data_IF_021486211685
#
_entry.id   IF_021486211685
#
_cell.length_a   1.000
_cell.length_b   1.000
_cell.length_c   1.000
_cell.angle_alpha   90.00
_cell.angle_beta   90.00
_cell.angle_gamma   90.00
#
_symmetry.space_group_name_H-M   'P 1'
#
loop_
_entity.id
_entity.type
_entity.pdbx_description
1 polymer ?
#
# COMPACT_ATOMS: atom_id res chain seq x y z
N UNK A 1 0.85 2.03 34.97
CA UNK A 1 1.17 1.38 33.87
C UNK A 1 1.73 2.44 33.00
N UNK A 2 2.77 3.16 32.48
CA UNK A 2 3.02 3.77 31.59
C UNK A 2 2.34 3.22 30.27
N UNK A 3 1.75 4.29 29.77
CA UNK A 3 1.07 3.91 28.18
C UNK A 3 2.46 4.26 27.20
N UNK A 4 2.45 3.07 26.96
CA UNK A 4 3.98 3.20 26.28
C UNK A 4 3.87 3.81 24.77
N UNK A 5 2.56 3.50 24.32
CA UNK A 5 2.47 4.50 22.89
C UNK A 5 3.33 6.11 23.00
N UNK A 6 3.03 6.62 24.11
CA UNK A 6 2.87 8.13 24.66
C UNK A 6 4.95 8.06 24.74
N UNK A 7 5.80 6.77 24.35
CA UNK A 7 7.08 7.03 24.35
C UNK A 7 7.91 7.13 22.92
N UNK A 8 6.80 6.70 22.05
CA UNK A 8 7.10 6.75 20.59
C UNK A 8 7.48 7.93 20.18
N UNK A 9 8.58 8.12 19.20
CA UNK A 9 9.27 9.48 18.39
C UNK A 9 7.63 9.26 17.19
N UNK A 10 7.90 10.05 16.83
CA UNK A 10 7.07 10.77 15.46
C UNK A 10 7.64 9.64 14.38
N UNK A 11 6.56 9.46 13.18
CA UNK A 11 6.48 8.19 12.52
C UNK A 11 7.79 8.65 11.00
N UNK A 12 8.39 7.95 11.20
CA UNK A 12 9.29 8.37 10.23
C UNK A 12 9.08 8.76 8.83
N UNK A 13 7.59 8.01 8.12
CA UNK A 13 7.05 8.08 7.33
C UNK A 13 6.19 9.45 7.09
N UNK A 14 5.03 9.52 8.11
CA UNK A 14 4.30 10.51 7.87
C UNK A 14 4.85 11.68 9.03
N UNK A 15 5.93 11.44 9.01
CA UNK A 15 6.49 12.83 10.05
C UNK A 15 5.74 12.96 11.08
N UNK A 16 4.56 12.58 11.46
CA UNK A 16 4.06 12.78 13.12
C UNK A 16 3.65 12.18 13.79
N UNK A 17 3.38 12.46 15.04
CA UNK A 17 2.95 11.42 16.33
C UNK A 17 1.17 11.25 16.63
N UNK A 18 0.46 12.54 15.78
CA UNK A 18 -0.67 13.03 16.71
C UNK A 18 -1.46 13.27 15.79
N UNK A 19 -2.84 12.79 15.17
CA UNK A 19 -4.03 13.49 14.76
C UNK A 19 -3.64 15.13 15.17
N UNK A 20 -5.26 15.36 14.18
CA UNK A 20 -5.20 16.97 14.02
C UNK A 20 -5.90 17.65 15.57
N UNK A 21 -6.38 16.25 15.86
CA UNK A 21 -7.19 16.75 17.44
C UNK A 21 -6.15 16.12 18.60
N UNK A 22 -4.93 15.89 18.63
CA UNK A 22 -4.09 15.66 19.47
C UNK A 22 -3.85 14.10 19.74
N UNK A 23 -4.77 13.55 19.09
CA UNK A 23 -4.49 11.83 19.61
C UNK A 23 -2.89 11.08 19.07
N UNK A 24 -2.82 10.09 20.25
CA UNK A 24 -1.88 9.50 19.14
C UNK A 24 -1.77 8.32 17.80
N UNK A 25 -0.83 8.80 16.62
CA UNK A 25 -1.23 7.96 15.20
C UNK A 25 -0.45 6.58 15.53
N UNK A 26 0.02 5.93 16.32
CA UNK A 26 0.44 4.70 16.33
C UNK A 26 0.09 4.12 17.93
N UNK A 27 0.08 2.77 17.48
CA UNK A 27 -0.04 1.61 18.66
C UNK A 27 1.15 1.09 18.43
N UNK A 28 0.79 -0.20 19.81
CA UNK A 28 1.79 -1.33 19.28
C UNK A 28 0.88 -2.76 19.31
N UNK A 29 1.08 -3.19 17.88
CA UNK A 29 0.16 -4.44 17.87
C UNK A 29 1.04 -5.79 18.42
N UNK A 30 -0.15 -6.35 18.40
CA UNK A 30 0.25 -8.19 18.85
C UNK A 30 0.23 -8.86 17.72
N UNK A 31 0.86 -10.31 17.12
CA UNK A 31 0.36 -10.69 16.47
C UNK A 31 0.44 -12.22 17.33
N UNK A 32 -0.16 -13.03 16.43
CA UNK A 32 -0.96 -14.58 16.25
C UNK A 32 0.16 -15.17 17.20
N UNK A 33 1.25 -14.90 16.77
CA UNK A 33 2.61 -15.76 17.30
C UNK A 33 3.32 -15.06 18.83
N UNK A 34 2.33 -14.10 19.10
CA UNK A 34 2.81 -13.50 20.78
C UNK A 34 4.25 -12.40 20.01
N UNK A 35 4.11 -12.26 18.94
CA UNK A 35 5.55 -10.73 18.39
C UNK A 35 4.91 -9.51 18.97
N UNK A 36 5.42 -8.48 18.62
CA UNK A 36 4.92 -7.37 18.55
C UNK A 36 5.62 -6.43 17.97
N UNK A 37 4.32 -5.15 17.15
CA UNK A 37 5.32 -4.22 16.10
C UNK A 37 4.66 -2.95 16.78
N UNK A 38 5.31 -1.69 16.25
CA UNK A 38 5.00 -0.55 16.24
C UNK A 38 4.09 -0.33 14.76
N UNK A 39 2.89 0.34 14.72
CA UNK A 39 2.29 0.26 13.30
C UNK A 39 1.36 1.98 13.85
N UNK A 40 1.98 2.77 12.79
CA UNK A 40 1.68 3.51 12.44
C UNK A 40 0.22 3.47 11.52
N UNK A 41 -0.93 4.66 11.58
CA UNK A 41 -2.07 5.20 10.91
C UNK A 41 -1.56 4.71 9.53
N UNK A 42 -0.67 5.64 8.92
CA UNK A 42 -0.19 6.28 7.64
C UNK A 42 0.49 4.64 7.27
N UNK A 43 0.52 3.62 7.39
CA UNK A 43 0.88 2.26 7.82
C UNK A 43 1.99 2.19 7.56
N UNK A 44 2.92 3.21 8.07
CA UNK A 44 4.23 2.48 8.65
C UNK A 44 4.53 1.25 9.54
N UNK A 45 5.30 0.38 9.40
CA UNK A 45 5.16 -0.63 10.54
C UNK A 45 6.81 -0.75 11.30
N UNK A 46 6.82 -0.60 12.15
CA UNK A 46 8.24 -1.35 13.09
C UNK A 46 8.43 -2.51 13.08
N UNK A 47 9.86 -2.92 13.46
CA UNK A 47 10.25 -4.40 13.01
C UNK A 47 9.26 -5.26 14.20
N UNK A 48 8.76 -6.35 13.70
CA UNK A 48 8.15 -7.50 14.68
C UNK A 48 9.60 -7.72 15.36
N UNK A 49 8.61 -7.67 16.58
CA UNK A 49 9.77 -7.71 18.28
C UNK A 49 9.48 -8.91 18.99
N UNK A 50 10.27 -9.58 19.71
CA UNK A 50 9.51 -10.44 20.74
C UNK A 50 8.90 -9.77 22.17
N UNK A 51 8.51 -8.77 22.45
CA UNK A 51 8.00 -7.81 23.52
C UNK A 51 7.45 -6.42 22.98
N UNK A 52 6.96 -6.05 24.13
CA UNK A 52 6.16 -4.70 23.66
C UNK A 52 7.37 -3.30 23.39
N UNK A 53 8.04 -3.48 24.57
CA UNK A 53 9.28 -2.79 24.93
C UNK A 53 10.27 -2.95 23.95
N UNK A 54 10.90 -3.61 23.44
CA UNK A 54 11.37 -3.37 22.43
C UNK A 54 10.71 -3.25 20.78
N UNK A 55 9.65 -3.37 20.62
CA UNK A 55 9.05 -3.00 19.63
C UNK A 55 9.10 -1.46 19.50
N UNK A 56 9.30 -1.12 20.57
CA UNK A 56 9.28 0.47 20.79
C UNK A 56 10.85 0.95 20.72
N UNK A 57 11.68 0.47 21.45
CA UNK A 57 13.03 0.74 21.35
C UNK A 57 13.22 0.40 20.15
N UNK A 58 13.03 -0.36 19.36
CA UNK A 58 13.19 -0.39 17.75
C UNK A 58 12.92 0.46 16.76
N UNK A 59 11.38 1.19 16.96
CA UNK A 59 10.61 1.82 16.27
C UNK A 59 11.93 3.38 16.67
N UNK A 60 11.80 3.78 17.80
CA UNK A 60 12.11 5.21 18.34
C UNK A 60 14.08 5.04 17.96
N UNK A 61 14.69 3.70 17.57
CA UNK A 61 15.99 3.85 17.27
C UNK A 61 16.23 4.05 15.52
N UNK A 62 15.11 4.22 14.73
CA UNK A 62 14.98 4.03 13.48
C UNK A 62 15.70 6.26 12.82
N UNK A 63 16.32 5.29 12.24
CA UNK A 63 17.18 6.22 11.44
C UNK A 63 16.67 6.66 9.93
N UNK A 64 16.40 7.96 9.40
CA UNK A 64 15.59 8.82 8.16
C UNK A 64 16.18 7.34 7.25
N UNK A 65 17.36 6.74 6.85
CA UNK A 65 17.71 5.44 6.15
C UNK A 65 16.86 4.46 6.40
N UNK A 66 15.82 4.02 7.89
CA UNK A 66 15.93 2.57 8.78
C UNK A 66 14.76 2.39 8.29
N UNK A 67 14.35 2.10 7.00
CA UNK A 67 13.08 1.87 5.73
C UNK A 67 12.98 0.68 5.18
N UNK A 68 13.81 -0.32 5.83
CA UNK A 68 14.11 -1.86 5.51
C UNK A 68 12.70 -1.96 6.10
N UNK A 69 11.44 -2.69 5.42
CA UNK A 69 10.11 -3.01 5.98
C UNK A 69 9.25 -2.12 5.82
N UNK A 70 9.40 -0.90 4.89
CA UNK A 70 8.20 -0.28 4.68
C UNK A 70 7.64 -1.62 3.88
N UNK A 71 5.94 -2.11 4.61
CA UNK A 71 5.15 -2.92 4.31
C UNK A 71 4.80 -3.27 2.75
N UNK A 72 5.40 -4.17 2.21
CA UNK A 72 5.31 -4.76 0.94
C UNK A 72 3.59 -4.43 0.65
N UNK A 73 3.11 -3.69 -0.22
CA UNK A 73 1.87 -3.07 -0.34
C UNK A 73 0.78 -3.98 -0.45
N UNK A 74 1.43 -5.30 -0.90
CA UNK A 74 1.08 -6.68 -1.11
C UNK A 74 1.51 -7.58 -0.42
N UNK A 75 0.77 -7.97 0.59
CA UNK A 75 1.79 -9.55 1.40
C UNK A 75 2.36 -10.30 0.59
N UNK A 76 3.73 -9.52 0.08
CA UNK A 76 4.60 -10.68 -0.48
C UNK A 76 4.99 -12.06 0.02
N UNK A 77 4.87 -12.07 1.18
CA UNK A 77 4.91 -13.96 1.76
C UNK A 77 4.32 -14.89 1.07
N UNK A 78 3.52 -14.22 0.36
CA UNK A 78 2.98 -15.58 -0.69
C UNK A 78 3.12 -15.32 -2.01
N UNK A 79 4.53 -14.78 -1.99
CA UNK A 79 4.86 -14.45 -3.47
C UNK A 79 6.79 -14.73 -3.53
N UNK A 80 6.75 -16.40 -3.37
CA UNK A 80 7.54 -17.52 -3.13
C UNK A 80 8.90 -17.61 -4.03
N UNK A 81 7.80 -17.09 -5.53
CA UNK A 81 8.52 -17.36 -6.99
C UNK A 81 9.96 -16.43 -7.26
N UNK A 82 10.97 -17.29 -7.75
CA UNK A 82 11.82 -16.55 -8.46
C UNK A 82 11.22 -15.54 -9.29
N UNK A 83 12.15 -14.47 -9.14
CA UNK A 83 12.36 -12.72 -9.79
C UNK A 83 12.68 -13.21 -11.30
N UNK A 84 11.02 -13.26 -11.82
CA UNK A 84 10.70 -13.15 -13.31
C UNK A 84 11.71 -12.50 -13.97
N UNK A 85 11.45 -10.70 -13.71
CA UNK A 85 11.89 -10.11 -14.43
C UNK A 85 12.50 -8.81 -13.91
N UNK A 86 13.63 -7.98 -13.84
CA UNK A 86 13.77 -6.76 -12.99
C UNK A 86 14.84 -6.30 -13.99
N UNK A 87 15.08 -5.14 -13.43
CA UNK A 87 15.55 -3.77 -14.59
C UNK A 87 15.26 -2.41 -13.78
N UNK A 88 15.44 -1.01 -14.39
CA UNK A 88 15.59 0.07 -13.81
C UNK A 88 14.44 0.86 -15.17
N UNK A 89 14.08 1.84 -14.16
CA UNK A 89 12.93 2.66 -15.18
C UNK A 89 13.39 4.16 -16.38
N UNK A 90 14.97 3.98 -16.00
CA UNK A 90 15.56 4.80 -16.70
C UNK A 90 15.59 4.28 -18.11
N UNK A 91 16.01 3.19 -17.88
CA UNK A 91 16.26 2.01 -19.26
C UNK A 91 14.84 1.70 -19.89
N UNK A 92 13.95 1.14 -19.30
CA UNK A 92 12.45 0.72 -19.85
C UNK A 92 11.34 1.72 -18.81
N UNK A 93 10.91 2.51 -19.72
CA UNK A 93 9.51 3.07 -19.22
C UNK A 93 8.19 2.37 -18.67
N UNK A 94 7.50 2.46 -17.79
CA UNK A 94 6.32 1.64 -17.13
C UNK A 94 5.58 1.17 -18.19
N UNK A 95 4.87 1.91 -19.25
CA UNK A 95 4.28 1.77 -20.03
C UNK A 95 4.57 0.65 -20.99
N UNK A 96 5.85 0.54 -21.21
CA UNK A 96 6.48 -0.39 -21.57
C UNK A 96 6.86 -1.66 -21.13
N UNK A 97 7.00 -1.80 -20.13
CA UNK A 97 6.99 -2.84 -18.46
C UNK A 97 5.46 -3.06 -18.44
N UNK A 98 4.37 -2.46 -18.21
CA UNK A 98 2.90 -3.02 -17.85
C UNK A 98 2.51 -3.38 -19.48
N UNK A 99 2.50 -3.49 -20.70
CA UNK A 99 2.79 -3.79 -21.89
C UNK A 99 3.13 -5.14 -22.09
N UNK A 100 3.99 -5.33 -21.83
CA UNK A 100 4.93 -6.29 -22.00
C UNK A 100 3.84 -7.73 -20.51
N UNK A 101 3.49 -7.28 -19.85
CA UNK A 101 3.27 -8.25 -18.61
C UNK A 101 1.76 -8.38 -18.80
N UNK A 102 1.46 -7.63 -19.71
CA UNK A 102 -0.34 -7.31 -19.98
C UNK A 102 -0.16 -8.32 -21.31
N UNK A 103 0.25 -8.17 -22.23
CA UNK A 103 0.41 -9.21 -23.23
C UNK A 103 0.51 -10.57 -23.04
N UNK A 104 1.71 -10.89 -22.02
CA UNK A 104 1.69 -11.89 -21.91
C UNK A 104 0.74 -12.66 -20.66
N UNK A 105 -0.44 -12.07 -20.70
CA UNK A 105 -1.15 -12.26 -19.41
C UNK A 105 -0.77 -12.68 -18.26
N UNK A 106 0.35 -12.36 -17.97
CA UNK A 106 0.82 -12.62 -16.44
C UNK A 106 0.38 -12.08 -14.95
N UNK A 107 0.31 -13.29 -14.25
CA UNK A 107 -0.65 -12.90 -12.84
C UNK A 107 0.90 -12.65 -11.85
N UNK A 108 0.88 -11.68 -11.13
CA UNK A 108 2.10 -11.24 -10.28
C UNK A 108 1.74 -9.57 -9.18
N UNK A 109 3.12 -9.50 -8.86
CA UNK A 109 3.15 -8.61 -8.49
C UNK A 109 4.94 -7.59 -9.05
N UNK A 110 4.39 -6.14 -9.57
CA UNK A 110 5.83 -5.72 -9.95
C UNK A 110 5.86 -4.45 -8.69
N UNK A 111 7.42 -4.89 -8.06
CA UNK A 111 8.12 -3.20 -7.47
C UNK A 111 8.78 -2.68 -7.46
N UNK A 112 8.36 -1.57 -7.90
CA UNK A 112 9.26 -0.14 -7.79
C UNK A 112 9.98 0.08 -6.50
N UNK A 113 11.03 0.45 -6.60
CA UNK A 113 11.92 1.46 -5.65
C UNK A 113 12.52 2.31 -5.93
N UNK A 114 12.41 3.72 -5.45
CA UNK A 114 13.73 4.94 -5.59
C UNK A 114 14.08 5.20 -4.30
N UNK A 115 15.50 5.40 -4.15
CA UNK A 115 15.89 5.72 -2.46
C UNK A 115 15.11 5.17 -1.73
N UNK A 116 14.12 5.50 -1.53
CA UNK A 116 13.29 5.31 -0.21
C UNK A 116 11.65 5.18 -0.31
N UNK A 117 11.56 4.95 -1.37
CA UNK A 117 10.02 5.46 -1.66
C UNK A 117 9.88 3.78 -2.45
N UNK A 118 8.93 3.03 -1.73
CA UNK A 118 8.54 1.39 -2.25
C UNK A 118 7.07 1.68 -3.05
N UNK A 119 6.83 1.30 -4.20
CA UNK A 119 5.29 1.48 -4.65
C UNK A 119 5.43 -0.30 -5.23
N UNK A 120 3.99 -0.71 -5.44
CA UNK A 120 3.85 -1.94 -6.34
C UNK A 120 2.40 -1.68 -7.03
N UNK A 121 2.35 -2.80 -8.50
CA UNK A 121 1.49 -3.16 -9.01
C UNK A 121 1.29 -4.11 -9.08
N UNK A 122 -0.16 -4.62 -8.55
CA UNK A 122 -0.67 -6.05 -8.73
C UNK A 122 -1.36 -6.64 -10.02
N UNK A 123 -0.74 -7.61 -10.64
CA UNK A 123 -1.56 -8.20 -11.89
C UNK A 123 -2.06 -9.48 -12.10
N UNK A 124 -3.47 -9.74 -12.53
CA UNK A 124 -4.10 -10.77 -12.67
C UNK A 124 -4.79 -10.77 -14.17
N UNK A 125 -3.74 -12.21 -14.69
CA UNK A 125 -4.39 -12.52 -16.04
C UNK A 125 -3.83 -11.11 -17.17
N UNK A 126 -2.89 -10.49 -17.18
CA UNK A 126 -2.29 -9.35 -17.47
C UNK A 126 -3.04 -7.64 -17.29
N UNK A 127 -4.03 -7.80 -16.35
CA UNK A 127 -4.49 -6.81 -16.04
C UNK A 127 -4.44 -6.04 -14.47
N UNK A 128 -4.48 -4.71 -14.66
CA UNK A 128 -4.10 -4.06 -13.27
C UNK A 128 -5.27 -4.11 -12.20
N UNK A 129 -5.14 -5.22 -11.15
CA UNK A 129 -6.21 -5.27 -9.95
C UNK A 129 -6.14 -4.73 -8.63
N UNK A 130 -4.50 -4.37 -8.47
CA UNK A 130 -4.82 -3.43 -7.24
C UNK A 130 -3.35 -2.85 -7.45
N UNK A 131 -3.40 -1.18 -6.94
CA UNK A 131 -1.65 -0.97 -7.06
C UNK A 131 -1.40 -0.46 -5.57
N UNK A 132 -0.57 -0.01 -5.02
CA UNK A 132 0.36 0.48 -3.60
C UNK A 132 -0.60 2.02 -3.77
N UNK A 133 -1.40 2.84 -2.64
CA UNK A 133 -1.27 4.05 -2.86
C UNK A 133 -0.29 4.93 -2.35
N UNK A 134 0.11 6.11 -2.20
CA UNK A 134 0.67 7.01 -1.76
C UNK A 134 0.56 7.45 -0.14
N UNK A 135 1.14 7.50 0.61
CA UNK A 135 0.75 7.80 2.32
C UNK A 135 -0.34 8.91 1.75
N UNK A 136 -1.26 9.11 2.29
CA UNK A 136 -2.67 9.49 2.51
C UNK A 136 -3.80 8.81 1.21
N UNK A 137 -3.26 8.16 0.73
CA UNK A 137 -3.74 7.71 -0.59
C UNK A 137 -4.01 6.02 -0.27
N UNK A 138 -4.15 5.71 0.89
CA UNK A 138 -4.20 4.63 1.38
C UNK A 138 -5.82 4.62 1.38
N UNK A 139 -7.00 2.88 0.82
CA UNK A 139 -8.00 2.91 0.96
C UNK A 139 -8.63 3.70 1.91
N UNK A 140 -8.39 3.32 3.16
CA UNK A 140 -8.79 3.86 4.10
C UNK A 140 -8.93 4.81 4.88
N UNK A 141 -7.70 5.92 4.66
CA UNK A 141 -7.14 6.69 4.69
C UNK A 141 -8.64 7.95 3.64
N UNK A 142 -8.37 7.54 2.54
CA UNK A 142 -9.48 8.17 1.59
C UNK A 142 -11.14 7.96 1.70
N UNK A 143 -11.60 7.07 2.14
CA UNK A 143 -12.69 7.11 2.59
C UNK A 143 -12.60 7.49 4.19
N UNK A 144 -11.79 7.89 4.80
CA UNK A 144 -11.92 8.66 6.31
C UNK A 144 -12.11 10.36 5.77
N UNK A 145 -11.40 10.62 4.94
CA UNK A 145 -11.10 12.04 4.34
C UNK A 145 -12.25 12.65 3.77
N UNK A 146 -12.74 11.11 2.59
CA UNK A 146 -13.86 11.64 1.97
C UNK A 146 -15.47 11.36 3.11
N UNK A 147 -15.44 11.41 4.36
CA UNK A 147 -16.24 10.87 5.15
C UNK A 147 -17.13 10.15 4.98
N UNK A 148 -16.74 9.21 4.10
CA UNK A 148 -17.74 7.89 4.18
C UNK A 148 -17.48 6.78 5.34
N UNK A 149 -16.65 7.06 6.01
CA UNK A 149 -16.61 6.20 7.00
C UNK A 149 -15.95 6.87 8.14
N UNK A 150 -16.25 6.85 9.07
CA UNK A 150 -16.21 7.28 10.66
C UNK A 150 -14.74 6.90 11.14
N UNK A 151 -14.08 7.18 12.07
CA UNK A 151 -12.90 7.43 12.44
C UNK A 151 -12.70 5.65 13.43
N UNK A 152 -14.32 5.63 14.07
CA UNK A 152 -14.46 4.24 14.50
C UNK A 152 -14.63 3.25 13.52
N UNK A 153 -14.89 3.33 12.88
CA UNK A 153 -15.48 2.53 11.57
C UNK A 153 -14.18 1.66 11.08
N UNK A 154 -13.18 2.81 10.36
CA UNK A 154 -12.08 2.25 10.09
C UNK A 154 -10.98 1.82 11.17
N UNK A 155 -11.19 2.01 12.41
CA UNK A 155 -10.48 1.58 13.45
C UNK A 155 -11.20 -0.25 13.63
N UNK A 156 -12.55 -0.31 13.78
CA UNK A 156 -13.00 -1.59 13.85
C UNK A 156 -12.30 -2.53 12.21
N UNK A 157 -13.29 -2.04 11.54
CA UNK A 157 -12.16 -2.40 10.00
C UNK A 157 -10.81 -2.69 9.92
N UNK A 158 -9.84 -2.42 10.25
CA UNK A 158 -8.88 -2.36 10.51
C UNK A 158 -8.25 -3.51 11.59
N UNK A 159 -9.16 -3.80 12.57
CA UNK A 159 -8.85 -4.68 13.73
C UNK A 159 -9.45 -6.08 13.09
N UNK A 160 -10.85 -6.44 12.43
CA UNK A 160 -11.21 -7.45 11.31
C UNK A 160 -10.53 -7.72 10.66
N UNK A 161 -9.60 -6.80 9.91
CA UNK A 161 -8.61 -7.09 8.82
C UNK A 161 -7.72 -7.93 9.29
N UNK A 162 -7.25 -8.47 10.63
CA UNK A 162 -5.92 -8.36 11.42
C UNK A 162 -6.75 -9.97 11.81
N UNK A 163 -7.59 -10.09 12.20
CA UNK A 163 -8.19 -10.77 13.02
C UNK A 163 -8.78 -12.31 11.78
N UNK A 164 -9.28 -11.87 10.63
CA UNK A 164 -10.00 -12.81 9.49
C UNK A 164 -9.12 -12.63 8.19
N UNK A 165 -7.48 -11.82 8.45
CA UNK A 165 -6.62 -12.05 7.55
C UNK A 165 -7.50 -11.72 6.45
N UNK A 166 -7.94 -10.94 6.09
CA UNK A 166 -9.06 -9.92 4.90
C UNK A 166 -7.85 -9.20 4.23
N UNK A 167 -8.24 -8.58 3.41
CA UNK A 167 -8.35 -7.34 2.99
C UNK A 167 -8.80 -6.39 3.85
N UNK A 168 -8.60 -4.97 3.79
CA UNK A 168 -9.39 -3.93 4.36
C UNK A 168 -10.55 -3.21 3.81
N UNK A 169 -10.45 -3.79 2.17
CA UNK A 169 -11.67 -3.57 1.47
C UNK A 169 -13.00 -4.63 1.37
N UNK A 170 -12.46 -5.76 1.60
CA UNK A 170 -13.49 -7.19 1.98
C UNK A 170 -13.99 -6.93 3.24
N UNK A 171 -13.40 -6.67 4.73
CA UNK A 171 -13.91 -6.08 5.49
C UNK A 171 -15.05 -4.90 5.24
N UNK A 172 -14.25 -4.17 4.95
CA UNK A 172 -15.61 -2.67 4.70
C UNK A 172 -16.71 -3.43 4.37
N UNK A 173 -16.93 -4.19 3.09
CA UNK A 173 -17.92 -4.56 2.38
C UNK A 173 -18.62 -5.16 3.24
N UNK A 174 -18.12 -6.20 3.67
CA UNK A 174 -18.58 -7.53 5.08
C UNK A 174 -19.05 -6.41 5.87
N UNK A 175 -18.50 -5.56 6.79
CA UNK A 175 -19.12 -5.05 7.49
C UNK A 175 -20.41 -3.97 6.95
N UNK A 176 -21.02 -3.49 5.95
CA UNK A 176 -22.01 -2.93 4.98
C UNK A 176 -21.16 -1.34 5.18
N UNK A 177 -20.03 -0.92 5.47
CA UNK A 177 -19.64 0.06 5.64
C UNK A 177 -19.52 0.87 4.30
N UNK A 178 -19.02 0.74 2.82
CA UNK A 178 -19.10 0.08 2.14
C UNK A 178 -20.03 -0.17 0.62
N UNK A 179 -20.29 0.17 -0.39
CA UNK A 179 -20.35 -0.97 -1.59
C UNK A 179 -19.40 -1.21 -2.43
N UNK A 180 -20.00 -2.06 -2.98
CA UNK A 180 -19.00 -2.97 -4.00
C UNK A 180 -18.22 -1.60 -5.35
N UNK A 181 -19.71 -0.81 -5.78
CA UNK A 181 -19.31 0.06 -6.77
C UNK A 181 -18.11 1.43 -6.10
N UNK A 182 -18.38 1.53 -5.12
CA UNK A 182 -17.66 2.37 -4.06
C UNK A 182 -15.83 1.63 -3.98
N UNK A 183 -15.98 0.83 -3.43
CA UNK A 183 -14.88 -0.12 -3.50
C UNK A 183 -14.11 0.12 -4.82
N UNK A 184 -14.68 -0.66 -5.65
CA UNK A 184 -13.77 -0.62 -7.36
C UNK A 184 -13.63 1.03 -8.05
N UNK A 185 -14.47 2.19 -7.59
CA UNK A 185 -14.17 3.56 -7.80
C UNK A 185 -12.88 4.04 -7.10
N UNK A 186 -12.61 3.12 -6.17
CA UNK A 186 -11.58 4.11 -5.34
C UNK A 186 -10.22 3.03 -5.76
N UNK A 187 -10.52 2.00 -5.76
CA UNK A 187 -9.27 1.15 -5.92
C UNK A 187 -8.98 1.41 -7.87
N UNK A 188 -9.42 1.99 -8.45
CA UNK A 188 -9.76 2.36 -9.81
C UNK A 188 -8.58 3.66 -9.90
N UNK A 189 -9.42 4.71 -9.11
CA UNK A 189 -8.42 5.99 -8.48
C UNK A 189 -6.91 5.68 -8.09
N UNK A 190 -6.78 4.84 -7.18
CA UNK A 190 -5.58 3.84 -6.72
C UNK A 190 -4.86 3.75 -7.28
N UNK A 191 -4.98 2.95 -8.18
CA UNK A 191 -4.42 2.53 -9.66
C UNK A 191 -4.10 3.54 -10.40
N UNK A 192 -4.61 4.64 -10.93
CA UNK A 192 -4.77 5.73 -11.45
C UNK A 192 -3.44 6.48 -11.08
N UNK A 193 -3.67 6.89 -9.51
CA UNK A 193 -2.52 7.78 -9.10
C UNK A 193 -1.13 6.83 -8.97
N UNK A 194 -1.11 5.81 -8.25
CA UNK A 194 -0.06 4.64 -8.55
C UNK A 194 1.19 4.89 -9.58
N UNK A 195 0.10 4.39 -10.93
CA UNK A 195 0.63 4.60 -12.48
C UNK A 195 1.36 6.00 -12.58
N UNK A 196 0.87 7.04 -12.30
CA UNK A 196 1.61 8.34 -12.62
C UNK A 196 1.93 8.97 -11.90
N UNK A 197 2.14 8.41 -10.28
CA UNK A 197 3.27 8.90 -9.51
C UNK A 197 4.87 7.64 -9.94
N UNK A 198 4.45 6.58 -10.53
CA UNK A 198 5.46 5.89 -10.74
C UNK A 198 6.18 6.26 -12.30
N UNK A 199 5.18 6.70 -12.94
CA UNK A 199 5.90 7.18 -14.51
C UNK A 199 6.43 8.66 -14.51
N UNK A 200 6.55 9.21 -13.45
CA UNK A 200 7.17 10.83 -13.45
C UNK A 200 8.76 10.25 -12.56
N UNK A 201 8.71 9.00 -12.15
CA UNK A 201 10.15 8.67 -11.70
C UNK A 201 11.15 8.48 -12.74
N UNK A 202 12.26 9.59 -12.79
CA UNK A 202 13.22 9.86 -13.73
C UNK A 202 14.09 8.67 -13.73
N UNK A 203 14.36 7.92 -12.70
CA UNK A 203 15.11 6.45 -12.65
C UNK A 203 14.33 5.57 -11.27
N UNK A 204 14.57 4.36 -11.19
CA UNK A 204 13.88 3.46 -9.88
C UNK A 204 14.20 2.20 -10.55
N UNK A 205 14.52 1.09 -9.14
CA UNK A 205 14.65 -0.25 -9.87
C UNK A 205 13.07 -0.84 -9.73
N UNK A 206 13.20 -1.41 -10.77
CA UNK A 206 11.64 -2.54 -10.42
C UNK A 206 12.28 -3.86 -10.61
N UNK A 207 11.39 -5.00 -9.88
CA UNK A 207 10.82 -6.10 -9.81
C UNK A 207 9.79 -6.74 -10.33
N UNK A 208 9.52 -7.66 -11.13
CA UNK A 208 8.50 -8.67 -10.72
C UNK A 208 8.40 -10.07 -10.28
N UNK A 209 7.54 -10.41 -9.64
CA UNK A 209 7.63 -12.07 -9.07
C UNK A 209 6.24 -12.42 -9.72
N UNK A 210 5.80 -13.27 -10.28
CA UNK A 210 4.77 -14.44 -10.50
C UNK A 210 4.20 -14.84 -8.88
N UNK A 211 2.89 -14.50 -8.69
CA UNK A 211 2.59 -14.92 -8.01
C UNK A 211 0.57 -14.97 -7.90
N UNK A 212 0.41 -16.18 -7.12
CA UNK A 212 -0.82 -16.49 -6.70
C UNK A 212 -1.28 -15.92 -5.52
N UNK A 213 -1.74 -14.71 -6.28
CA UNK A 213 -2.75 -13.53 -5.29
C UNK A 213 -3.87 -13.99 -5.28
N UNK A 214 -4.87 -14.56 -4.06
CA UNK A 214 -6.01 -15.00 -4.00
C UNK A 214 -6.94 -13.20 -3.89
N UNK A 215 -7.31 -12.72 -5.03
CA UNK A 215 -8.25 -11.15 -5.09
C UNK A 215 -9.74 -11.97 -5.25
N UNK A 216 -10.79 -11.31 -4.54
CA UNK A 216 -11.94 -11.37 -4.34
C UNK A 216 -12.69 -10.84 -5.28
N UNK A 217 -13.26 -11.67 -5.97
CA UNK A 217 -13.71 -11.27 -7.17
C UNK A 217 -14.89 -9.95 -7.12
N UNK A 218 -15.35 -9.77 -5.63
CA UNK A 218 -15.92 -8.27 -5.54
C UNK A 218 -15.44 -7.46 -6.06
N UNK A 219 -14.01 -7.30 -5.77
CA UNK A 219 -13.45 -6.05 -5.33
C UNK A 219 -12.82 -5.31 -7.00
N UNK A 220 -12.95 -6.06 -8.34
CA UNK A 220 -12.06 -5.41 -9.28
C UNK A 220 -12.91 -5.80 -11.03
N UNK A 221 -13.21 -4.66 -11.13
CA UNK A 221 -13.97 -5.10 -12.49
C UNK A 221 -12.35 -4.66 -13.67
N UNK A 222 -12.04 -5.65 -14.45
CA UNK A 222 -10.82 -5.50 -15.35
C UNK A 222 -9.98 -4.60 -15.65
N UNK A 223 -9.15 -3.70 -15.19
CA UNK A 223 -8.91 -2.50 -15.68
C UNK A 223 -8.05 -2.28 -16.48
N UNK A 224 -8.21 -2.33 -18.09
CA UNK A 224 -7.30 -2.23 -19.44
C UNK A 224 -6.19 -1.21 -19.06
N UNK A 225 -5.08 -2.52 -18.55
CA UNK A 225 -3.99 -1.41 -18.57
C UNK A 225 -3.76 -0.28 -19.61
N UNK A 226 -3.52 -0.04 -20.19
CA UNK A 226 -3.56 0.57 -21.60
C UNK A 226 -4.19 2.11 -21.10
N UNK A 227 -5.37 1.69 -20.57
CA UNK A 227 -6.78 2.46 -20.62
C UNK A 227 -5.67 3.58 -19.47
N UNK A 228 -5.61 3.27 -18.42
CA UNK A 228 -4.85 3.49 -17.01
C UNK A 228 -3.51 4.17 -17.58
N UNK A 229 -2.57 3.74 -18.70
CA UNK A 229 -1.55 4.50 -19.11
C UNK A 229 -1.49 5.64 -19.65
N UNK A 230 -2.74 5.70 -20.87
CA UNK A 230 -2.83 7.07 -21.75
C UNK A 230 -3.99 7.92 -20.41
N UNK A 231 -4.26 7.30 -19.72
CA UNK A 231 -5.26 8.30 -18.66
C UNK A 231 -4.20 9.33 -18.03
N UNK A 232 -3.16 8.51 -17.59
CA UNK A 232 -2.08 9.12 -16.99
C UNK A 232 -0.87 10.20 -17.61
N UNK A 233 -0.60 8.87 -18.78
CA UNK A 233 -0.14 10.26 -19.70
C UNK A 233 -0.76 11.57 -20.12
N UNK A 234 -2.04 11.60 -20.30
CA UNK A 234 -2.84 12.68 -20.64
C UNK A 234 -2.87 13.83 -19.04
N UNK A 235 -2.63 13.18 -18.19
CA UNK A 235 -3.22 14.43 -17.18
C UNK A 235 -1.04 14.96 -16.83
N UNK A 236 -0.28 13.99 -17.16
CA UNK A 236 0.76 14.78 -17.26
C UNK A 236 1.13 15.93 -18.32
N UNK A 237 0.54 15.63 -19.08
CA UNK A 237 0.58 17.03 -20.32
C UNK A 237 0.12 17.97 -20.12
N UNK A 238 -1.24 17.71 -19.23
CA UNK A 238 -1.71 18.85 -18.57
C UNK A 238 -1.19 19.22 -17.80
N UNK A 239 -0.11 19.14 -16.33
CA UNK A 239 0.41 19.82 -15.95
C UNK A 239 1.67 20.48 -15.74
N UNK A 240 2.45 20.06 -17.40
CA UNK A 240 3.64 20.47 -18.00
C UNK A 240 2.80 21.89 -19.10
N UNK A 241 1.11 22.19 -18.86
CA UNK A 241 0.84 22.96 -19.92
C UNK A 241 0.35 24.52 -18.73
N UNK A 242 0.18 24.22 -17.77
CA UNK A 242 -0.15 24.83 -16.54
C UNK A 242 0.69 25.79 -16.06
#
# INVERSE_FOLDING_TARGET
MADLEKELKACPFCETKENGDGKIRMRIDESSEGYFAVVCWCGGSGPTMESKRKALEAWNARGPDDRQRVQYPFDSSKCTNPVGFRGNLKSVALPTILQILSTDNRTGVLHFEQGQVVRAICLKDGKIVAASGREGQRLGQILYDRGLISQEQLEEALEKTKEEKKRLGEVLLDLGYIHEDSLKELIRYQIQEAVLDISLWAEGDFEYRDCQMEFDERGVDDISTMRIVLEAAARKDEWAAA
#
